data_IF_801595271865
#
_entry.id   IF_801595271865
#
_cell.length_a   1.000
_cell.length_b   1.000
_cell.length_c   1.000
_cell.angle_alpha   90.00
_cell.angle_beta   90.00
_cell.angle_gamma   90.00
#
_symmetry.space_group_name_H-M   'P 1'
#
loop_
_entity.id
_entity.type
_entity.pdbx_description
1 polymer ?
#
# COMPACT_ATOMS: atom_id res chain seq x y z
N UNK A 1 -1.68 -8.14 13.60
CA UNK A 1 -1.84 -7.45 14.64
C UNK A 1 -0.81 -5.81 14.79
N UNK A 2 -1.51 -5.40 13.92
CA UNK A 2 -0.68 -3.93 13.05
C UNK A 2 -0.85 -3.04 13.84
N UNK A 3 -1.51 -2.91 14.67
CA UNK A 3 -2.00 -1.71 15.95
C UNK A 3 -0.90 -1.59 17.04
N UNK A 4 -0.36 -2.65 17.61
CA UNK A 4 1.44 -2.22 17.98
C UNK A 4 2.48 -1.47 17.51
N UNK A 5 2.39 -2.22 16.66
CA UNK A 5 3.31 -1.65 15.90
C UNK A 5 3.72 -0.21 15.13
N UNK A 6 2.35 0.18 15.22
CA UNK A 6 1.78 1.47 14.63
C UNK A 6 2.10 2.68 15.66
N UNK A 7 1.66 2.36 16.56
CA UNK A 7 1.39 3.21 18.26
C UNK A 7 2.96 3.67 17.85
N UNK A 8 4.05 2.55 17.79
CA UNK A 8 5.57 2.77 18.03
C UNK A 8 6.04 3.50 17.34
N UNK A 9 5.29 3.52 15.93
CA UNK A 9 6.36 4.12 15.25
C UNK A 9 5.48 5.51 15.12
N UNK A 10 4.34 5.77 15.15
CA UNK A 10 3.87 7.27 15.64
C UNK A 10 4.74 7.99 16.75
N UNK A 11 5.08 7.67 18.06
CA UNK A 11 5.79 8.27 18.87
C UNK A 11 7.38 8.20 18.30
N UNK A 12 7.82 7.32 17.64
CA UNK A 12 9.50 7.52 17.47
C UNK A 12 9.87 8.00 16.12
N UNK A 13 9.02 8.32 15.26
CA UNK A 13 9.15 8.86 14.27
C UNK A 13 8.23 10.31 13.42
N UNK A 14 7.39 10.54 14.38
CA UNK A 14 6.59 11.23 13.98
C UNK A 14 5.59 11.56 12.63
N UNK A 15 5.29 10.21 12.35
CA UNK A 15 4.21 9.90 11.05
C UNK A 15 2.99 9.64 11.34
N UNK A 16 2.07 10.00 10.54
CA UNK A 16 0.87 9.83 10.85
C UNK A 16 -0.17 9.03 9.75
N UNK A 17 -0.70 7.67 9.74
CA UNK A 17 -1.31 6.95 9.32
C UNK A 17 -2.70 7.46 8.92
N UNK A 18 -2.72 7.82 6.98
CA UNK A 18 -3.85 7.88 7.14
C UNK A 18 -4.50 6.68 6.11
N UNK A 19 -5.82 5.99 6.97
CA UNK A 19 -6.31 5.01 6.54
C UNK A 19 -8.08 5.62 6.37
N UNK A 20 -8.72 4.91 5.17
CA UNK A 20 -9.95 5.01 4.92
C UNK A 20 -10.73 4.44 6.45
N UNK A 21 -11.86 5.59 6.48
CA UNK A 21 -12.55 5.25 7.60
C UNK A 21 -13.17 4.26 7.82
N UNK A 22 -13.54 3.08 8.47
CA UNK A 22 -14.14 1.86 8.73
C UNK A 22 -15.36 2.47 9.47
N UNK A 23 -16.71 1.91 8.87
CA UNK A 23 -17.81 1.88 9.55
C UNK A 23 -17.31 1.73 11.06
N UNK A 24 -18.33 2.28 12.15
CA UNK A 24 -18.15 2.31 13.78
C UNK A 24 -19.36 1.40 13.68
N UNK A 25 -19.09 -0.10 14.51
CA UNK A 25 -20.27 -0.86 14.44
C UNK A 25 -21.16 -0.11 16.17
N UNK A 26 -22.56 -0.08 15.96
CA UNK A 26 -23.65 0.59 16.86
C UNK A 26 -23.77 1.90 16.94
N UNK A 27 -22.84 2.76 16.14
CA UNK A 27 -23.34 4.15 16.07
C UNK A 27 -23.99 4.40 15.23
N UNK A 28 -25.40 5.38 16.27
CA UNK A 28 -26.16 5.93 15.59
C UNK A 28 -26.76 6.18 14.09
N UNK A 29 -27.68 5.97 13.94
CA UNK A 29 -28.27 6.25 11.85
C UNK A 29 -27.98 7.56 11.58
N UNK A 30 -28.39 8.14 12.33
CA UNK A 30 -28.23 9.80 12.43
C UNK A 30 -27.03 10.38 12.60
N UNK A 31 -26.09 10.11 13.28
CA UNK A 31 -24.99 10.67 13.36
C UNK A 31 -23.83 10.07 12.04
N UNK A 32 -24.24 8.56 11.67
CA UNK A 32 -23.72 8.04 10.73
C UNK A 32 -23.93 8.95 9.07
N UNK A 33 -25.40 9.14 9.13
CA UNK A 33 -26.15 9.82 7.62
C UNK A 33 -25.28 11.08 7.90
N UNK A 34 -25.47 11.96 9.14
CA UNK A 34 -24.71 13.61 9.12
C UNK A 34 -22.87 13.11 8.91
N UNK A 35 -22.32 12.28 9.41
CA UNK A 35 -21.10 12.40 8.96
C UNK A 35 -20.11 11.73 7.53
N UNK A 36 -21.43 11.07 6.89
CA UNK A 36 -20.70 10.18 5.77
C UNK A 36 -20.20 11.10 4.74
N UNK A 37 -20.72 12.46 4.64
CA UNK A 37 -20.63 12.84 3.08
C UNK A 37 -18.52 13.35 3.99
N UNK A 38 -18.34 13.66 5.14
CA UNK A 38 -17.00 13.77 5.45
C UNK A 38 -16.30 12.66 5.22
N UNK A 39 -16.32 11.65 5.93
CA UNK A 39 -16.30 10.35 5.83
C UNK A 39 -15.71 9.85 4.55
N UNK A 40 -16.49 9.58 3.52
CA UNK A 40 -16.48 9.21 2.53
C UNK A 40 -15.39 9.91 1.35
N UNK A 41 -15.68 11.46 1.67
CA UNK A 41 -14.85 12.31 1.14
C UNK A 41 -13.28 12.82 1.29
N UNK A 42 -12.71 12.17 2.66
CA UNK A 42 -11.88 11.76 3.05
C UNK A 42 -11.42 10.26 2.42
N UNK A 43 -12.22 9.78 2.79
CA UNK A 43 -11.56 8.06 2.00
C UNK A 43 -11.59 7.89 1.20
N UNK A 44 -11.92 8.83 -0.28
CA UNK A 44 -11.75 8.63 -1.24
C UNK A 44 -10.44 9.63 -1.76
N UNK A 45 -9.94 10.39 -0.88
CA UNK A 45 -9.03 10.89 -0.61
C UNK A 45 -7.77 10.22 -0.35
N UNK A 46 -7.87 9.18 0.53
CA UNK A 46 -6.68 8.64 0.82
C UNK A 46 -6.68 7.73 -0.06
N UNK A 47 -7.89 6.74 -0.45
CA UNK A 47 -7.95 5.98 -1.67
C UNK A 47 -6.89 6.36 -2.79
N UNK A 48 -7.27 7.70 -3.52
CA UNK A 48 -6.75 8.54 -5.00
C UNK A 48 -5.34 8.40 -4.70
N UNK A 49 -4.94 8.64 -3.48
CA UNK A 49 -3.29 8.51 -2.92
C UNK A 49 -2.59 7.43 -3.12
N UNK A 50 -3.02 6.69 -2.86
CA UNK A 50 -2.69 4.83 -2.76
C UNK A 50 -3.02 4.25 -4.18
N UNK A 51 -4.16 4.72 -4.98
CA UNK A 51 -4.20 3.78 -5.96
C UNK A 51 -3.12 3.98 -7.36
N UNK A 52 -2.50 5.10 -7.52
CA UNK A 52 -0.86 4.90 -8.59
C UNK A 52 -0.38 3.80 -8.08
N UNK A 53 0.62 3.90 -6.56
CA UNK A 53 1.24 3.19 -5.82
C UNK A 53 0.86 1.45 -6.12
N UNK A 54 -0.41 0.85 -5.51
CA UNK A 54 -1.38 -0.09 -6.39
C UNK A 54 -0.48 -0.65 -7.70
N UNK A 55 -1.16 0.52 -8.48
CA UNK A 55 -0.79 0.04 -9.78
C UNK A 55 0.36 0.11 -10.46
N UNK A 56 1.05 0.80 -9.80
CA UNK A 56 2.78 0.52 -9.97
C UNK A 56 3.09 -0.51 -9.71
N UNK A 57 2.69 -1.19 -8.84
CA UNK A 57 3.44 -2.75 -7.99
C UNK A 57 2.35 -3.80 -8.39
N UNK A 58 1.11 -3.56 -8.71
CA UNK A 58 0.57 -4.39 -9.94
C UNK A 58 1.35 -4.68 -11.09
N UNK A 59 1.37 -3.11 -11.95
CA UNK A 59 2.09 -3.58 -13.44
C UNK A 59 3.57 -3.94 -12.90
N UNK A 60 4.43 -3.38 -12.17
CA UNK A 60 5.71 -4.01 -11.72
C UNK A 60 5.83 -6.03 -11.92
N UNK A 61 4.92 -6.36 -11.30
CA UNK A 61 4.91 -7.79 -10.60
C UNK A 61 3.87 -8.49 -12.13
N UNK A 62 2.90 -7.80 -12.81
CA UNK A 62 2.64 -8.98 -14.52
C UNK A 62 3.91 -8.39 -15.06
N UNK A 63 4.71 -7.80 -14.89
CA UNK A 63 5.53 -7.62 -16.14
C UNK A 63 7.11 -8.53 -15.71
N UNK A 64 7.14 -8.42 -14.30
CA UNK A 64 8.36 -9.24 -14.29
C UNK A 64 8.37 -10.68 -13.14
N UNK A 65 6.65 -10.84 -12.43
CA UNK A 65 6.93 -11.69 -11.41
C UNK A 65 7.97 -11.90 -10.61
N UNK A 66 7.74 -10.05 -9.92
CA UNK A 66 8.86 -9.84 -8.73
C UNK A 66 8.56 -10.81 -7.48
N UNK A 67 7.12 -10.79 -7.46
CA UNK A 67 6.55 -11.66 -6.37
C UNK A 67 7.00 -13.39 -5.84
N UNK A 68 7.74 -13.82 -6.66
CA UNK A 68 8.18 -15.34 -7.16
C UNK A 68 9.50 -15.49 -6.45
N UNK A 69 10.20 -13.58 -5.76
CA UNK A 69 11.20 -13.94 -4.71
C UNK A 69 10.76 -14.80 -3.81
N UNK A 70 9.96 -14.60 -3.14
CA UNK A 70 9.31 -15.56 -1.62
C UNK A 70 9.96 -16.85 -1.90
N UNK A 71 9.99 -17.64 -2.88
CA UNK A 71 10.55 -18.75 -3.12
C UNK A 71 12.16 -19.04 -3.29
N UNK A 72 12.85 -18.05 -3.02
CA UNK A 72 14.30 -18.06 -3.42
C UNK A 72 14.93 -17.96 -1.69
N UNK A 73 15.95 -19.10 -1.53
CA UNK A 73 16.22 -19.31 0.14
C UNK A 73 17.23 -18.84 0.42
N UNK A 74 18.14 -18.08 -0.36
CA UNK A 74 19.55 -17.54 -0.38
C UNK A 74 19.79 -15.79 -0.48
N UNK A 75 20.22 -15.52 0.43
CA UNK A 75 19.87 -13.89 0.19
C UNK A 75 20.29 -13.10 -0.62
N UNK A 76 21.46 -13.44 -0.97
CA UNK A 76 22.36 -13.52 -1.89
C UNK A 76 21.24 -13.72 -3.69
N UNK A 77 21.02 -14.92 -3.40
CA UNK A 77 19.83 -14.99 -4.73
C UNK A 77 18.89 -14.23 -4.67
N UNK A 78 18.16 -13.71 -3.43
CA UNK A 78 16.88 -12.72 -3.26
C UNK A 78 17.76 -11.14 -4.40
N UNK A 79 18.78 -10.54 -3.48
CA UNK A 79 19.09 -9.47 -4.20
C UNK A 79 19.34 -9.66 -5.81
N UNK A 80 19.99 -10.38 -6.30
CA UNK A 80 20.31 -10.69 -7.78
C UNK A 80 19.20 -10.78 -8.54
N UNK A 81 17.41 -11.67 -7.75
CA UNK A 81 16.42 -11.91 -8.25
C UNK A 81 15.96 -10.45 -8.17
N UNK A 82 15.75 -9.95 -7.48
CA UNK A 82 14.73 -8.37 -6.98
C UNK A 82 15.49 -7.50 -7.95
N UNK A 83 16.76 -7.10 -7.79
CA UNK A 83 17.58 -6.64 -8.72
C UNK A 83 17.55 -6.09 -10.14
N UNK A 84 17.28 -7.67 -10.49
CA UNK A 84 17.47 -8.34 -12.03
C UNK A 84 15.94 -8.03 -12.59
N UNK A 85 15.27 -8.06 -12.13
CA UNK A 85 13.50 -8.25 -12.26
C UNK A 85 13.14 -6.69 -12.21
N UNK A 86 13.25 -5.80 -11.26
CA UNK A 86 13.61 -4.18 -11.49
C UNK A 86 14.22 -3.64 -12.74
N UNK A 87 15.01 -3.99 -13.03
CA UNK A 87 16.14 -3.65 -14.22
C UNK A 87 15.71 -4.08 -15.25
N UNK A 88 14.86 -5.09 -15.29
CA UNK A 88 14.32 -5.56 -16.72
C UNK A 88 12.70 -4.98 -16.75
N UNK A 89 12.21 -4.22 -15.66
CA UNK A 89 11.26 -3.32 -15.57
C UNK A 89 11.06 -2.23 -15.85
N UNK A 90 12.58 -1.58 -15.63
CA UNK A 90 13.12 -0.03 -16.12
C UNK A 90 13.45 -0.46 -17.73
N UNK A 91 13.86 -1.64 -17.90
CA UNK A 91 14.39 -1.12 -19.53
C UNK A 91 13.32 -1.67 -20.06
N UNK A 92 12.08 -2.16 -19.80
CA UNK A 92 11.10 -2.43 -20.29
C UNK A 92 10.04 -1.15 -20.87
N UNK A 93 10.38 0.00 -19.67
CA UNK A 93 9.56 1.17 -19.70
C UNK A 93 10.11 2.10 -20.52
N UNK A 94 11.48 1.89 -20.57
CA UNK A 94 11.84 2.87 -21.46
C UNK A 94 11.71 2.48 -22.76
N UNK A 95 11.90 1.49 -23.24
CA UNK A 95 12.06 0.54 -24.68
C UNK A 95 10.32 -0.21 -25.15
N UNK A 96 8.98 0.57 -24.63
CA UNK A 96 8.31 -0.14 -24.61
C UNK A 96 7.14 1.18 -24.72
#
# INVERSE_FOLDING_TARGET
SDIPFYKETQECKKISLFTPVKAIKGESPEITKREKAARDLFSTAVSKVRQPIESLFNWLNEKTNIQRAMKVRSTSGLLVHTMGKIAIALITLIFN
#
